data_IF_666560634220
#
_entry.id   IF_666560634220
#
_cell.length_a   1.000
_cell.length_b   1.000
_cell.length_c   1.000
_cell.angle_alpha   90.00
_cell.angle_beta   90.00
_cell.angle_gamma   90.00
#
_symmetry.space_group_name_H-M   'P 1'
#
loop_
_entity.id
_entity.type
_entity.pdbx_description
1 polymer ?
#
# COMPACT_ATOMS: atom_id res chain seq x y z
N UNK A 1 -0.43 16.69 -10.48
CA UNK A 1 -0.72 15.87 -9.57
C UNK A 1 -1.84 15.43 -9.22
N UNK A 2 -2.37 14.56 -9.67
CA UNK A 2 -3.83 13.38 -8.91
C UNK A 2 -3.11 13.10 -8.12
N UNK A 3 -3.35 13.60 -6.97
CA UNK A 3 -3.46 12.56 -5.32
C UNK A 3 -4.12 11.33 -6.02
N UNK A 4 -3.73 10.22 -5.87
CA UNK A 4 -4.27 9.17 -5.40
C UNK A 4 -5.24 9.03 -4.46
N UNK A 5 -6.56 8.93 -4.91
CA UNK A 5 -7.52 9.74 -3.65
C UNK A 5 -7.34 7.28 -3.08
N UNK A 6 -6.57 7.34 -2.07
CA UNK A 6 -6.45 6.28 -1.02
C UNK A 6 -7.65 6.19 -0.95
N UNK A 7 -8.51 5.10 -1.98
CA UNK A 7 -9.60 4.35 -0.91
C UNK A 7 -9.42 4.31 0.83
N UNK A 8 -10.36 4.87 1.39
CA UNK A 8 -10.32 4.34 3.16
C UNK A 8 -9.94 2.98 3.10
N UNK A 9 -8.98 2.32 2.93
CA UNK A 9 -9.08 0.93 3.28
C UNK A 9 -9.49 0.30 5.05
N UNK A 10 -10.05 -0.47 4.80
CA UNK A 10 -10.51 -1.02 6.01
C UNK A 10 -9.70 -0.96 7.35
N UNK A 11 -8.23 -0.55 6.88
CA UNK A 11 -7.21 -0.95 7.87
C UNK A 11 -6.20 0.74 8.13
N UNK A 12 -6.76 1.32 6.72
CA UNK A 12 -5.83 3.21 6.79
C UNK A 12 -6.02 3.64 8.08
N UNK A 13 -6.34 3.67 9.22
CA UNK A 13 -5.97 4.07 10.62
C UNK A 13 -4.87 3.45 11.40
N UNK A 14 -4.80 2.43 11.23
CA UNK A 14 -3.13 1.56 11.67
C UNK A 14 -1.94 2.43 11.19
N UNK A 15 -1.14 2.67 12.67
CA UNK A 15 0.02 3.81 12.27
C UNK A 15 1.28 2.46 12.79
N UNK A 16 0.48 1.80 13.62
CA UNK A 16 2.02 0.62 14.24
C UNK A 16 1.19 -0.16 15.22
N UNK A 17 2.16 -1.02 15.75
CA UNK A 17 1.45 -2.01 16.77
C UNK A 17 1.18 -1.33 17.98
N UNK A 18 1.37 0.06 18.08
CA UNK A 18 1.46 1.09 19.54
C UNK A 18 2.12 0.55 20.62
N UNK A 19 3.05 0.02 20.66
CA UNK A 19 4.55 -0.14 21.55
C UNK A 19 5.21 1.08 21.83
N UNK A 20 4.82 1.09 23.52
CA UNK A 20 6.15 2.09 24.39
C UNK A 20 6.84 1.08 24.65
N UNK A 21 7.85 1.90 25.34
CA UNK A 21 9.10 1.15 25.80
C UNK A 21 8.90 -0.37 25.64
N UNK A 22 8.86 -1.05 25.05
CA UNK A 22 8.88 -2.61 24.43
C UNK A 22 7.40 -3.32 25.07
N UNK A 23 6.44 -2.45 25.19
CA UNK A 23 5.07 -3.13 25.75
C UNK A 23 3.69 -2.26 25.30
N UNK A 24 2.89 -2.96 24.82
CA UNK A 24 1.60 -2.66 24.04
C UNK A 24 0.65 -1.90 24.68
N UNK A 25 0.58 -0.32 24.80
CA UNK A 25 -0.18 0.22 25.53
C UNK A 25 -1.97 -0.31 24.74
N UNK A 26 -2.94 -0.06 25.66
CA UNK A 26 -4.03 -0.47 25.82
C UNK A 26 -4.89 0.11 24.52
N UNK A 27 -4.78 1.20 24.62
CA UNK A 27 -5.20 2.19 23.18
C UNK A 27 -3.71 2.96 22.55
N UNK A 28 -3.43 2.33 21.34
CA UNK A 28 -2.46 3.41 20.45
C UNK A 28 -2.27 2.95 19.07
N UNK A 29 -1.44 4.06 18.59
CA UNK A 29 -1.23 3.58 17.10
C UNK A 29 -2.48 3.04 16.01
N UNK A 30 -3.60 3.21 16.28
CA UNK A 30 -4.94 2.29 15.74
C UNK A 30 -5.54 0.94 16.04
N UNK A 31 -4.26 0.79 17.14
CA UNK A 31 -5.02 -0.20 17.46
C UNK A 31 -5.55 -0.33 18.75
N UNK A 32 -6.65 -1.37 19.36
CA UNK A 32 -7.23 -1.47 20.74
C UNK A 32 -6.61 -2.87 21.24
N UNK A 33 -6.33 -2.98 22.41
CA UNK A 33 -6.42 -4.38 22.97
C UNK A 33 -5.53 -5.54 22.63
N UNK A 34 -5.76 -6.57 22.29
CA UNK A 34 -5.03 -7.49 21.51
C UNK A 34 -3.02 -7.94 21.74
N UNK A 35 -3.25 -7.63 23.70
CA UNK A 35 -1.87 -7.47 24.22
C UNK A 35 -0.89 -8.57 24.03
N UNK A 36 -1.50 -9.50 24.18
CA UNK A 36 -0.74 -10.68 24.07
C UNK A 36 0.14 -10.74 22.35
N UNK A 37 -1.13 -10.81 21.30
CA UNK A 37 -0.73 -10.86 20.38
C UNK A 37 0.23 -9.51 19.78
N UNK A 38 -0.25 -8.36 19.98
CA UNK A 38 1.03 -7.11 19.73
C UNK A 38 2.09 -7.50 20.64
N UNK A 39 2.11 -8.03 21.52
CA UNK A 39 3.61 -8.15 22.13
C UNK A 39 4.53 -9.65 21.40
N UNK A 40 3.51 -10.16 20.86
CA UNK A 40 4.25 -11.45 20.33
C UNK A 40 4.74 -10.70 18.29
N UNK A 41 3.98 -10.01 17.90
CA UNK A 41 4.43 -9.71 16.90
C UNK A 41 5.12 -8.16 16.95
N UNK A 42 4.98 -7.85 18.01
CA UNK A 42 6.92 -7.12 18.49
C UNK A 42 8.04 -7.87 18.38
N UNK A 43 7.83 -8.55 19.19
CA UNK A 43 8.56 -10.16 19.38
C UNK A 43 9.10 -10.11 17.54
N UNK A 44 7.95 -10.24 16.92
CA UNK A 44 8.55 -10.70 15.34
C UNK A 44 9.07 -9.93 14.63
N UNK A 45 9.09 -8.39 14.90
CA UNK A 45 9.20 -7.39 14.23
C UNK A 45 10.99 -7.03 14.75
N UNK A 46 11.36 -7.26 15.90
CA UNK A 46 12.47 -7.18 15.99
C UNK A 46 13.61 -8.63 15.80
N UNK A 47 12.54 -9.58 15.33
CA UNK A 47 13.31 -10.77 14.69
C UNK A 47 13.58 -10.51 13.46
N UNK A 48 12.50 -9.79 12.84
CA UNK A 48 13.10 -9.66 11.22
C UNK A 48 13.98 -8.28 11.22
N UNK A 49 14.18 -7.33 11.99
CA UNK A 49 14.83 -6.31 12.01
C UNK A 49 16.46 -7.03 12.32
N UNK A 50 16.81 -8.40 12.96
CA UNK A 50 18.09 -8.89 13.58
C UNK A 50 18.14 -10.04 12.73
N UNK A 51 17.21 -10.38 11.28
CA UNK A 51 17.94 -11.33 10.41
C UNK A 51 17.69 -12.82 10.78
N UNK A 52 16.67 -12.47 12.09
CA UNK A 52 16.51 -13.71 12.72
C UNK A 52 14.86 -14.58 12.32
N UNK A 53 14.69 -14.82 11.10
CA UNK A 53 12.92 -14.57 10.51
C UNK A 53 13.34 -15.95 8.83
N UNK A 54 14.73 -15.99 8.59
CA UNK A 54 15.00 -17.11 7.58
C UNK A 54 14.35 -18.14 7.57
N UNK A 55 13.41 -18.79 6.73
CA UNK A 55 13.02 -20.04 6.67
C UNK A 55 11.88 -20.02 7.61
N UNK A 56 11.10 -19.17 8.50
CA UNK A 56 10.16 -19.05 8.45
C UNK A 56 9.19 -18.33 8.31
N UNK A 57 7.70 -18.00 8.55
CA UNK A 57 6.76 -17.27 8.69
C UNK A 57 5.88 -17.22 9.41
N UNK A 58 4.57 -16.49 9.73
CA UNK A 58 3.99 -15.99 10.73
C UNK A 58 2.49 -16.79 10.55
N UNK A 59 2.12 -17.38 11.60
CA UNK A 59 0.48 -17.85 11.01
C UNK A 59 -0.41 -17.00 11.99
N UNK A 60 -1.05 -15.82 12.22
CA UNK A 60 -2.46 -15.73 13.19
C UNK A 60 -3.43 -16.73 12.99
N UNK A 61 -3.86 -16.87 13.84
CA UNK A 61 -5.08 -17.71 14.54
C UNK A 61 -6.33 -17.32 15.63
N UNK A 62 -7.33 -17.26 14.94
CA UNK A 62 -8.10 -17.08 16.16
C UNK A 62 -9.55 -16.77 15.01
N UNK A 63 -10.74 -16.22 15.88
CA UNK A 63 -12.03 -16.28 15.42
C UNK A 63 -12.21 -14.98 14.17
N UNK A 64 -12.83 -15.22 13.45
CA UNK A 64 -13.53 -14.24 12.21
C UNK A 64 -13.48 -12.38 13.65
N UNK A 65 -12.54 -11.50 12.97
CA UNK A 65 -13.50 -10.37 13.54
C UNK A 65 -12.35 -9.74 14.63
N UNK A 66 -11.31 -10.55 14.87
CA UNK A 66 -10.23 -10.24 16.24
C UNK A 66 -9.32 -9.67 15.13
N UNK A 67 -9.13 -8.97 14.21
CA UNK A 67 -8.19 -8.10 14.00
C UNK A 67 -6.62 -8.64 13.26
N UNK A 68 -6.69 -9.73 12.84
CA UNK A 68 -5.87 -10.55 11.75
C UNK A 68 -5.01 -9.56 10.74
N UNK A 69 -5.84 -9.42 10.02
CA UNK A 69 -5.46 -8.54 9.32
C UNK A 69 -4.77 -7.11 9.81
N UNK A 70 -5.29 -6.99 10.49
CA UNK A 70 -5.10 -5.27 11.52
C UNK A 70 -3.55 -5.30 12.20
N UNK A 71 -2.88 -6.56 12.60
CA UNK A 71 -1.88 -6.78 13.34
C UNK A 71 -0.67 -6.93 12.09
N UNK A 72 -1.10 -7.99 10.56
CA UNK A 72 0.06 -7.45 9.58
C UNK A 72 -0.12 -6.29 9.09
N UNK A 73 -0.73 -5.38 9.06
CA UNK A 73 -0.52 -4.23 9.01
C UNK A 73 0.38 -3.29 9.65
N UNK A 74 0.00 -3.28 10.65
CA UNK A 74 0.50 -2.61 11.66
C UNK A 74 2.10 -3.58 12.05
N UNK A 75 2.51 -4.33 11.86
CA UNK A 75 3.74 -5.23 11.52
C UNK A 75 4.72 -4.19 10.51
N UNK A 76 3.49 -4.36 9.05
CA UNK A 76 4.50 -3.52 7.84
C UNK A 76 4.70 -2.60 8.38
N UNK A 77 3.75 -1.87 9.29
CA UNK A 77 4.13 -0.26 9.52
C UNK A 77 5.59 -0.14 10.43
N UNK A 78 5.33 -0.89 11.31
CA UNK A 78 6.77 -0.91 12.64
C UNK A 78 8.32 -1.19 11.43
N UNK A 79 8.12 -1.80 10.36
CA UNK A 79 9.00 -2.04 9.51
C UNK A 79 9.79 -0.88 8.76
N UNK A 80 8.42 -0.68 8.80
CA UNK A 80 8.75 1.13 8.13
C UNK A 80 7.87 1.65 6.93
N UNK A 81 7.46 2.97 7.17
CA UNK A 81 6.69 3.43 6.19
C UNK A 81 6.33 3.19 4.59
N UNK A 82 7.74 2.75 4.44
CA UNK A 82 7.96 2.31 2.58
C UNK A 82 8.12 1.04 2.46
N UNK A 83 7.76 0.01 3.76
CA UNK A 83 8.01 -1.22 3.22
C UNK A 83 6.77 -1.79 2.79
N UNK A 84 6.78 -2.26 1.62
CA UNK A 84 5.82 -2.76 0.70
C UNK A 84 4.70 -3.99 1.57
N UNK A 85 3.60 -3.46 1.16
CA UNK A 85 2.47 -4.49 1.74
C UNK A 85 1.72 -5.04 0.55
N UNK A 86 1.91 -6.54 0.72
CA UNK A 86 0.98 -7.06 0.02
C UNK A 86 -0.16 -7.97 0.41
N UNK A 87 -1.25 -7.68 0.10
CA UNK A 87 -2.62 -8.03 0.50
C UNK A 87 -3.03 -9.23 -0.43
N UNK A 88 -3.44 -10.70 0.12
CA UNK A 88 -4.22 -11.75 -0.96
C UNK A 88 -4.96 -12.51 0.06
N UNK A 89 -6.06 -13.08 -0.62
CA UNK A 89 -7.31 -13.99 0.28
C UNK A 89 -7.17 -15.06 -0.24
N UNK A 90 -6.64 -16.01 0.58
CA UNK A 90 -6.59 -17.49 -0.41
C UNK A 90 -7.31 -17.93 -1.27
N UNK A 91 -8.38 -17.51 -1.90
CA UNK A 91 -9.20 -18.14 -2.94
C UNK A 91 -9.06 -17.09 -3.97
N UNK A 92 -8.25 -15.73 -3.68
CA UNK A 92 -7.55 -14.87 -5.28
C UNK A 92 -6.58 -15.83 -5.70
N UNK A 93 -5.85 -16.94 -5.58
CA UNK A 93 -5.14 -17.16 -5.93
C UNK A 93 -5.68 -18.22 -7.33
N UNK A 94 -6.75 -18.70 -7.27
CA UNK A 94 -7.29 -19.05 -8.41
C UNK A 94 -8.52 -18.41 -9.62
N UNK A 95 -7.29 -18.08 -10.67
CA UNK A 95 -7.87 -17.33 -12.24
C UNK A 95 -8.35 -18.47 -12.55
N UNK A 96 -9.36 -17.88 -13.37
CA UNK A 96 -8.94 -18.60 -15.26
C UNK A 96 -8.23 -18.12 -16.20
N UNK A 97 -7.27 -17.00 -16.11
CA UNK A 97 -6.31 -16.51 -16.72
C UNK A 97 -5.20 -16.62 -16.02
N UNK A 98 -4.42 -17.11 -14.94
CA UNK A 98 -3.02 -17.05 -14.69
C UNK A 98 -3.14 -17.95 -13.42
N UNK A 99 -2.16 -19.05 -13.83
CA UNK A 99 -1.36 -20.31 -13.17
C UNK A 99 -1.50 -19.61 -11.43
N UNK A 100 -2.33 -20.75 -10.38
CA UNK A 100 -2.08 -20.07 -9.26
C UNK A 100 -0.42 -20.14 -8.42
N UNK A 101 0.46 -21.06 -8.76
CA UNK A 101 1.96 -20.25 -8.66
C UNK A 101 2.49 -18.97 -9.36
N UNK A 102 2.34 -18.45 -10.21
CA UNK A 102 2.06 -16.93 -11.13
C UNK A 102 1.25 -16.15 -10.03
N UNK A 103 -0.07 -16.17 -9.73
CA UNK A 103 -0.28 -15.66 -8.89
C UNK A 103 0.35 -15.04 -7.71
N UNK A 104 0.61 -16.62 -6.69
CA UNK A 104 1.26 -16.22 -5.68
C UNK A 104 2.72 -15.86 -6.02
N UNK A 105 3.47 -16.21 -7.20
CA UNK A 105 4.73 -15.22 -7.95
C UNK A 105 4.38 -13.75 -7.88
N UNK A 106 3.56 -12.98 -8.39
CA UNK A 106 3.39 -11.70 -8.56
C UNK A 106 3.34 -11.44 -6.94
N UNK A 107 2.47 -11.56 -6.38
CA UNK A 107 1.87 -11.27 -5.28
C UNK A 107 3.32 -11.35 -4.20
N UNK A 108 4.37 -12.29 -4.26
CA UNK A 108 5.85 -12.39 -3.35
C UNK A 108 6.39 -10.89 -3.83
N UNK A 109 7.00 -10.76 -5.37
CA UNK A 109 7.59 -10.07 -6.11
C UNK A 109 7.08 -8.42 -5.71
N UNK A 110 5.97 -8.45 -5.79
CA UNK A 110 5.10 -6.75 -5.09
C UNK A 110 5.21 -6.72 -3.83
N UNK A 111 5.77 -7.99 -3.04
CA UNK A 111 6.15 -7.75 -1.40
C UNK A 111 7.25 -7.55 -1.36
N UNK A 112 8.29 -7.17 -2.21
CA UNK A 112 9.30 -7.01 -2.23
C UNK A 112 9.85 -5.70 -2.93
N UNK A 113 10.32 -4.96 -1.98
CA UNK A 113 10.65 -3.63 -3.09
C UNK A 113 12.63 -3.51 -2.80
N UNK A 114 12.69 -2.22 -3.76
CA UNK A 114 14.18 -2.16 -4.26
C UNK A 114 13.86 -0.55 -4.10
N UNK A 115 14.78 -0.39 -3.21
CA UNK A 115 15.33 1.50 -3.00
C UNK A 115 16.17 1.45 -3.97
N UNK A 116 16.28 2.11 -4.91
CA UNK A 116 17.55 2.67 -6.23
C UNK A 116 17.39 3.98 -6.01
N UNK A 117 18.97 4.52 -5.43
CA UNK A 117 19.72 5.52 -5.35
C UNK A 117 20.62 6.22 -6.55
N UNK A 118 19.87 7.08 -7.04
CA UNK A 118 20.99 7.54 -8.14
C UNK A 118 21.32 9.30 -8.31
N UNK A 119 22.62 9.42 -8.73
CA UNK A 119 23.08 10.86 -8.38
C UNK A 119 23.55 10.95 -9.54
N UNK A 120 22.22 12.30 -9.97
CA UNK A 120 22.94 12.98 -11.53
C UNK A 120 23.30 14.55 -11.34
N UNK A 121 23.92 14.61 -12.37
CA UNK A 121 24.12 16.11 -12.04
C UNK A 121 22.84 17.14 -12.96
N UNK A 122 22.40 17.94 -12.21
CA UNK A 122 21.89 18.63 -12.53
C UNK A 122 21.91 20.47 -12.59
N UNK A 123 21.19 21.15 -13.22
CA UNK A 123 21.20 22.48 -13.31
C UNK A 123 20.18 23.11 -12.50
N UNK A 124 20.24 23.78 -11.76
CA UNK A 124 18.84 23.89 -10.36
C UNK A 124 19.49 25.43 -9.86
N UNK A 125 18.20 26.11 -9.91
CA UNK A 125 18.28 27.60 -9.64
C UNK A 125 17.02 28.34 -9.53
N UNK A 126 16.71 29.36 -8.81
CA UNK A 126 15.75 30.49 -9.30
C UNK A 126 15.68 31.19 -10.83
N UNK A 127 14.90 30.57 -11.52
CA UNK A 127 14.63 31.76 -12.97
C UNK A 127 14.75 33.39 -12.55
N UNK A 128 15.68 33.53 -13.37
CA UNK A 128 16.07 35.51 -13.02
C UNK A 128 15.48 36.22 -14.31
N UNK A 129 15.45 35.13 -15.35
CA UNK A 129 15.51 35.70 -16.54
C UNK A 129 15.20 34.85 -17.67
N UNK A 130 14.09 34.49 -18.65
CA UNK A 130 13.79 33.49 -19.87
C UNK A 130 13.86 34.35 -21.03
N UNK A 131 14.15 34.33 -21.73
CA UNK A 131 14.53 34.91 -23.45
C UNK A 131 14.47 33.37 -24.17
N UNK A 132 12.84 33.58 -24.71
CA UNK A 132 12.62 31.94 -25.56
C UNK A 132 13.43 32.38 -27.26
N UNK A 133 13.53 31.20 -28.23
CA UNK A 133 14.11 31.89 -29.79
C UNK A 133 12.82 30.84 -30.18
N UNK A 134 12.24 32.27 -31.25
CA UNK A 134 11.04 31.22 -32.05
C UNK A 134 11.58 31.17 -33.21
N UNK A 135 11.27 30.28 -34.41
CA UNK A 135 11.13 30.25 -35.68
C UNK A 135 10.05 29.68 -36.34
N UNK A 136 9.73 30.20 -37.82
CA UNK A 136 8.80 29.54 -38.30
C UNK A 136 8.68 27.80 -38.56
N UNK A 137 7.20 27.73 -38.81
CA UNK A 137 7.46 26.29 -38.88
C UNK A 137 7.74 25.57 -40.30
N UNK A 138 8.31 24.62 -40.97
CA UNK A 138 8.77 24.84 -42.21
C UNK A 138 7.40 24.17 -43.02
N UNK A 139 6.19 23.49 -42.24
CA UNK A 139 4.67 23.59 -43.19
C UNK A 139 3.59 24.40 -42.71
N UNK A 140 4.10 25.57 -42.09
CA UNK A 140 2.89 26.09 -41.24
C UNK A 140 3.51 27.38 -41.36
N UNK A 141 3.55 28.71 -42.32
CA UNK A 141 4.09 29.80 -42.29
C UNK A 141 3.85 30.57 -40.89
N UNK A 142 2.19 30.24 -40.70
CA UNK A 142 1.90 31.47 -39.01
C UNK A 142 1.93 30.60 -38.43
N UNK A 143 2.39 29.45 -38.41
CA UNK A 143 3.04 28.85 -36.43
C UNK A 143 4.56 29.48 -36.15
N UNK A 144 4.58 29.33 -34.92
CA UNK A 144 6.07 29.62 -34.47
C UNK A 144 6.50 28.05 -33.76
N UNK A 145 7.78 28.18 -33.67
CA UNK A 145 7.92 27.04 -33.08
C UNK A 145 9.73 27.20 -32.34
N UNK A 146 9.36 27.03 -30.97
CA UNK A 146 10.53 27.28 -29.69
C UNK A 146 11.55 26.10 -30.87
N UNK A 147 13.00 27.09 -31.14
CA UNK A 147 14.26 26.51 -31.50
C UNK A 147 15.28 26.18 -30.65
N UNK A 148 15.27 27.26 -29.54
CA UNK A 148 16.04 27.35 -28.15
C UNK A 148 15.96 28.28 -27.28
N UNK A 149 16.62 28.44 -26.43
CA UNK A 149 16.53 29.93 -25.52
C UNK A 149 17.70 29.79 -24.55
N UNK A 150 17.87 31.24 -24.04
CA UNK A 150 18.60 31.58 -22.98
C UNK A 150 18.14 31.90 -21.52
N UNK A 151 18.65 30.87 -20.96
CA UNK A 151 17.84 30.66 -19.44
C UNK A 151 19.08 31.56 -18.39
N UNK A 152 18.41 32.40 -17.78
CA UNK A 152 19.47 32.61 -16.15
C UNK A 152 19.01 32.37 -14.93
N UNK A 153 19.61 31.42 -14.34
CA UNK A 153 19.00 30.82 -12.83
C UNK A 153 20.18 31.51 -11.87
N UNK A 154 19.64 31.63 -10.67
CA UNK A 154 20.46 32.13 -9.75
C UNK A 154 19.83 31.20 -8.32
N UNK A 155 20.83 31.41 -7.60
CA UNK A 155 21.61 30.52 -5.78
C UNK A 155 21.33 31.28 -5.22
N UNK A 156 21.93 31.34 -3.78
CA UNK A 156 22.42 32.31 -2.87
C UNK A 156 24.07 32.33 -3.37
N UNK A 157 24.20 31.35 -3.87
CA UNK A 157 26.15 32.01 -4.40
C UNK A 157 26.44 32.05 -5.81
N UNK A 158 25.11 32.19 -6.90
CA UNK A 158 25.62 32.65 -8.00
C UNK A 158 24.71 32.96 -8.74
N UNK A 159 24.52 33.59 -10.40
CA UNK A 159 23.99 33.73 -10.98
C UNK A 159 24.43 33.00 -12.02
N UNK A 160 23.85 32.44 -12.91
CA UNK A 160 24.65 31.41 -14.44
C UNK A 160 23.70 31.52 -15.53
N UNK A 161 23.73 32.39 -16.67
CA UNK A 161 23.31 31.98 -17.75
C UNK A 161 23.64 30.95 -18.82
N UNK A 162 22.73 30.42 -19.24
CA UNK A 162 22.62 29.01 -20.01
C UNK A 162 21.90 29.23 -21.42
N UNK A 163 22.28 28.41 -22.26
CA UNK A 163 21.96 28.55 -23.47
C UNK A 163 20.93 27.10 -23.75
N UNK A 164 19.67 26.98 -23.76
CA UNK A 164 19.10 25.77 -23.85
C UNK A 164 18.61 25.06 -25.12
N UNK A 165 18.15 23.91 -25.51
CA UNK A 165 17.69 23.64 -26.83
C UNK A 165 15.90 23.93 -26.49
N UNK A 166 15.85 23.60 -28.10
CA UNK A 166 14.20 23.34 -28.44
C UNK A 166 13.28 22.88 -27.32
N UNK A 167 13.88 21.36 -26.85
CA UNK A 167 13.12 20.25 -25.65
C UNK A 167 12.97 21.07 -24.60
N UNK A 168 14.11 21.70 -23.96
CA UNK A 168 14.09 22.51 -22.40
C UNK A 168 12.90 23.53 -22.75
N UNK A 169 12.97 24.49 -23.78
CA UNK A 169 11.78 25.54 -23.97
C UNK A 169 10.50 24.79 -23.90
N UNK A 170 10.53 23.82 -24.96
CA UNK A 170 9.23 23.15 -24.97
C UNK A 170 8.58 22.90 -23.31
N UNK A 171 9.76 21.96 -22.91
CA UNK A 171 8.74 21.76 -21.63
C UNK A 171 8.95 22.97 -20.41
N UNK A 172 9.58 24.06 -20.52
CA UNK A 172 9.49 25.33 -19.96
C UNK A 172 7.87 25.99 -20.14
N UNK A 173 7.66 26.12 -21.57
CA UNK A 173 6.30 26.72 -21.89
C UNK A 173 5.31 25.62 -20.89
N UNK A 174 5.37 24.53 -21.55
CA UNK A 174 4.32 23.41 -21.24
C UNK A 174 3.85 23.23 -19.71
N UNK A 175 4.71 24.09 -19.03
CA UNK A 175 5.14 23.85 -17.14
C UNK A 175 4.41 24.96 -16.83
N UNK A 176 4.47 26.12 -17.86
CA UNK A 176 4.02 27.38 -17.37
C UNK A 176 5.13 27.85 -16.10
N UNK A 177 6.18 27.69 -16.65
CA UNK A 177 7.73 28.21 -15.81
C UNK A 177 8.01 29.81 -16.56
N UNK A 178 8.36 30.79 -15.25
CA UNK A 178 8.12 32.12 -15.30
C UNK A 178 9.12 32.69 -14.20
N UNK A 179 9.42 33.53 -14.21
CA UNK A 179 10.58 34.82 -13.40
C UNK A 179 9.90 34.00 -12.13
N UNK A 180 10.92 34.13 -11.19
CA UNK A 180 11.01 34.00 -9.83
C UNK A 180 10.33 31.92 -9.40
N UNK A 181 10.14 31.35 -10.29
CA UNK A 181 10.02 30.04 -10.54
C UNK A 181 11.55 29.12 -9.69
N UNK A 182 11.80 28.39 -9.06
CA UNK A 182 13.01 27.49 -9.00
C UNK A 182 12.33 25.86 -9.72
N UNK A 183 13.16 25.96 -10.61
CA UNK A 183 13.56 24.53 -11.32
C UNK A 183 14.72 23.99 -11.05
N UNK A 184 14.66 22.59 -11.88
CA UNK A 184 15.95 22.10 -11.92
C UNK A 184 16.26 21.40 -13.32
N UNK A 185 17.10 21.66 -14.07
CA UNK A 185 17.38 20.98 -15.57
C UNK A 185 18.38 19.68 -15.51
N UNK A 186 17.90 18.43 -16.00
CA UNK A 186 18.49 17.39 -15.50
C UNK A 186 19.65 17.23 -17.29
N UNK A 187 20.72 16.82 -16.51
CA UNK A 187 21.91 17.30 -17.63
C UNK A 187 22.12 16.67 -18.79
N UNK A 188 21.59 15.13 -18.56
CA UNK A 188 21.90 13.86 -19.65
C UNK A 188 20.26 14.01 -20.07
N UNK A 189 19.34 13.77 -19.30
CA UNK A 189 18.11 13.80 -20.13
C UNK A 189 17.30 15.29 -20.80
N UNK A 190 17.43 16.49 -20.65
CA UNK A 190 17.35 17.51 -20.20
C UNK A 190 16.20 17.61 -20.36
N UNK A 191 15.60 17.31 -18.72
CA UNK A 191 13.98 17.06 -18.34
C UNK A 191 13.81 18.12 -17.46
N UNK A 192 12.97 19.20 -17.23
CA UNK A 192 13.02 20.28 -16.80
C UNK A 192 11.48 20.01 -15.40
N UNK A 193 11.89 20.50 -14.47
CA UNK A 193 11.44 19.79 -13.32
C UNK A 193 10.87 21.56 -12.36
N UNK A 194 9.58 21.54 -12.39
CA UNK A 194 9.56 23.11 -11.30
C UNK A 194 9.38 22.91 -10.28
N UNK A 195 9.55 23.08 -9.13
CA UNK A 195 9.88 22.67 -7.78
C UNK A 195 8.62 23.69 -7.23
N UNK A 196 8.64 25.40 -7.71
CA UNK A 196 7.35 26.17 -6.77
C UNK A 196 8.11 27.50 -7.54
N UNK A 197 7.69 28.44 -6.54
CA UNK A 197 8.08 29.88 -6.50
C UNK A 197 9.08 30.16 -5.73
N UNK A 198 9.62 30.97 -5.79
CA UNK A 198 10.36 31.08 -4.74
C UNK A 198 10.15 32.49 -3.79
N UNK A 199 10.18 32.01 -2.15
CA UNK A 199 9.69 33.20 -1.04
C UNK A 199 10.16 34.44 -1.35
N UNK A 200 9.14 35.16 -1.24
CA UNK A 200 9.82 36.69 -1.62
C UNK A 200 9.76 37.48 -2.94
N UNK A 201 9.37 36.81 -3.84
CA UNK A 201 9.52 37.14 -5.50
C UNK A 201 8.05 37.63 -5.79
N UNK A 202 7.62 38.32 -6.11
CA UNK A 202 6.43 38.74 -6.43
C UNK A 202 5.25 38.52 -5.42
N UNK A 203 5.23 39.44 -4.36
CA UNK A 203 4.02 39.19 -3.65
C UNK A 203 2.86 39.38 -4.13
N UNK A 204 1.76 38.15 -4.24
CA UNK A 204 0.46 38.53 -4.92
C UNK A 204 -0.53 38.13 -3.65
N UNK A 205 -1.48 38.76 -3.94
CA UNK A 205 -2.79 38.59 -3.03
C UNK A 205 -3.23 37.42 -2.46
N UNK A 206 -3.34 36.74 -4.10
CA UNK A 206 -4.20 35.36 -4.30
C UNK A 206 -3.31 34.53 -5.06
N UNK A 207 -2.54 33.39 -4.88
CA UNK A 207 -1.99 32.91 -5.90
C UNK A 207 -1.92 31.44 -5.02
N UNK A 208 -2.04 30.00 -5.97
CA UNK A 208 -1.59 28.76 -5.74
C UNK A 208 -0.65 28.27 -6.06
N UNK A 209 0.55 29.04 -6.06
CA UNK A 209 1.62 28.42 -6.15
C UNK A 209 2.23 28.22 -4.82
N UNK A 210 2.91 26.81 -5.12
CA UNK A 210 3.69 26.30 -3.98
C UNK A 210 4.91 26.99 -4.00
N UNK A 211 5.46 27.95 -2.69
CA UNK A 211 5.94 28.32 -1.84
C UNK A 211 7.31 27.28 -1.62
N UNK A 212 8.72 27.62 -2.11
CA UNK A 212 9.76 27.22 -1.76
C UNK A 212 10.82 28.32 -1.73
N UNK A 213 11.75 27.57 -1.06
CA UNK A 213 13.34 28.37 -0.60
C UNK A 213 14.13 28.42 -1.34
N UNK A 214 14.98 29.58 -1.89
CA UNK A 214 15.98 29.81 -2.60
C UNK A 214 17.00 28.43 -2.43
N UNK A 215 17.41 27.81 -3.50
CA UNK A 215 17.94 26.93 -3.78
C UNK A 215 19.48 27.08 -3.16
N UNK A 216 20.16 26.36 -2.66
CA UNK A 216 21.21 26.85 -1.51
C UNK A 216 22.46 25.94 -2.85
N UNK A 217 24.12 26.65 -2.76
CA UNK A 217 24.63 26.22 -3.03
C UNK A 217 25.14 26.71 -4.95
N UNK A 218 26.29 25.92 -5.33
CA UNK A 218 26.19 25.92 -6.91
C UNK A 218 24.88 25.77 -7.39
N UNK A 219 24.40 26.52 -9.04
CA UNK A 219 23.85 25.81 -10.03
C UNK A 219 23.56 24.43 -10.47
N UNK A 220 24.77 24.19 -10.89
CA UNK A 220 25.16 22.92 -11.45
C UNK A 220 25.51 22.15 -10.09
N UNK A 221 25.01 20.98 -9.55
CA UNK A 221 25.77 20.32 -8.90
C UNK A 221 24.65 18.79 -8.83
N UNK A 222 25.41 17.81 -7.78
CA UNK A 222 24.83 16.68 -8.12
C UNK A 222 23.64 16.72 -6.99
N UNK A 223 22.46 15.93 -7.66
CA UNK A 223 21.35 15.96 -6.56
C UNK A 223 21.17 14.06 -6.84
N UNK A 224 20.81 13.48 -5.49
CA UNK A 224 20.17 12.34 -5.24
C UNK A 224 18.91 12.38 -5.58
N UNK A 225 18.72 11.34 -6.45
CA UNK A 225 17.21 10.74 -6.47
C UNK A 225 16.89 9.32 -5.72
N UNK A 226 15.56 9.57 -5.76
CA UNK A 226 15.88 7.96 -4.45
C UNK A 226 14.54 7.60 -5.21
N UNK A 227 14.26 5.72 -5.78
CA UNK A 227 13.30 5.52 -5.89
C UNK A 227 13.01 4.70 -5.56
N UNK A 228 11.84 3.89 -5.09
CA UNK A 228 11.36 2.45 -4.20
C UNK A 228 10.34 2.34 -4.98
N UNK A 229 10.84 1.04 -5.80
CA UNK A 229 9.92 0.41 -6.93
C UNK A 229 9.97 -1.43 -6.59
N UNK A 230 8.69 -1.98 -6.76
CA UNK A 230 8.89 -3.43 -6.06
C UNK A 230 9.54 -4.22 -7.12
N UNK A 231 10.27 -5.78 -7.08
CA UNK A 231 10.59 -6.44 -7.84
C UNK A 231 9.47 -6.74 -9.13
N UNK A 232 8.37 -6.56 -8.71
CA UNK A 232 7.45 -7.13 -10.17
C UNK A 232 7.23 -5.76 -10.84
N UNK A 233 7.55 -4.21 -10.50
CA UNK A 233 7.40 -3.08 -11.31
C UNK A 233 8.63 -3.55 -12.18
N UNK A 234 9.56 -3.93 -11.55
CA UNK A 234 10.96 -4.02 -12.28
C UNK A 234 10.73 -5.33 -14.15
N UNK A 235 10.02 -5.98 -13.38
CA UNK A 235 10.04 -6.99 -13.81
C UNK A 235 8.85 -6.53 -15.47
N UNK A 236 7.75 -6.11 -15.07
CA UNK A 236 6.74 -5.29 -16.11
C UNK A 236 7.93 -4.61 -17.06
N UNK A 237 8.65 -3.51 -16.30
CA UNK A 237 9.27 -2.99 -16.91
C UNK A 237 10.11 -3.35 -17.86
N UNK A 238 11.43 -4.23 -17.53
CA UNK A 238 11.94 -5.34 -18.14
C UNK A 238 10.99 -6.09 -19.59
N UNK A 239 10.00 -6.78 -19.44
CA UNK A 239 9.05 -7.22 -20.51
C UNK A 239 8.68 -6.34 -21.33
N UNK A 240 8.04 -5.19 -20.95
CA UNK A 240 7.01 -4.35 -21.87
C UNK A 240 8.76 -3.54 -22.91
N UNK A 241 9.65 -3.69 -22.26
CA UNK A 241 11.03 -3.21 -23.38
C UNK A 241 10.99 -4.48 -24.50
N UNK A 242 10.69 -5.52 -23.99
CA UNK A 242 10.58 -6.36 -25.22
C UNK A 242 9.66 -6.40 -25.76
N UNK A 243 8.51 -6.13 -25.41
CA UNK A 243 7.14 -6.30 -26.02
C UNK A 243 7.26 -4.96 -27.18
N UNK A 244 8.10 -4.31 -27.55
CA UNK A 244 8.08 -3.20 -28.55
C UNK A 244 7.96 -4.20 -29.71
N UNK A 245 9.12 -5.50 -29.53
CA UNK A 245 8.91 -6.36 -30.58
C UNK A 245 8.11 -7.18 -30.87
N UNK A 246 6.67 -7.35 -30.18
CA UNK A 246 5.73 -8.19 -30.31
C UNK A 246 4.87 -7.01 -31.01
N UNK A 247 4.85 -5.85 -30.82
CA UNK A 247 3.66 -4.52 -31.37
C UNK A 247 4.23 -4.66 -32.65
N UNK A 248 5.47 -4.88 -33.15
CA UNK A 248 6.14 -5.31 -34.92
C UNK A 248 5.28 -6.67 -35.19
N UNK A 249 5.17 -7.74 -34.46
CA UNK A 249 5.59 -9.24 -34.92
C UNK A 249 3.98 -9.70 -34.47
N UNK A 250 2.91 -9.28 -34.21
CA UNK A 250 1.70 -9.61 -33.58
C UNK A 250 1.64 -10.84 -32.87
N UNK A 251 2.42 -10.74 -31.89
CA UNK A 251 2.84 -12.01 -30.89
C UNK A 251 2.05 -11.38 -29.65
N UNK A 252 1.18 -12.78 -29.11
CA UNK A 252 -0.01 -12.17 -27.77
C UNK A 252 0.98 -11.44 -27.15
N UNK A 253 0.08 -10.61 -26.10
CA UNK A 253 0.71 -9.99 -25.00
C UNK A 253 0.48 -11.14 -23.79
N UNK A 254 1.70 -11.11 -23.11
CA UNK A 254 1.79 -12.22 -22.24
C UNK A 254 1.42 -11.55 -21.08
N UNK A 255 0.92 -12.41 -20.65
CA UNK A 255 -0.20 -11.84 -19.29
C UNK A 255 0.78 -12.84 -18.02
N UNK A 256 1.21 -13.39 -18.07
CA UNK A 256 2.66 -14.06 -17.26
C UNK A 256 4.11 -13.62 -17.90
N UNK A 257 4.44 -13.14 -16.41
CA UNK A 257 5.94 -12.63 -16.89
C UNK A 257 7.16 -13.87 -16.80
N UNK A 258 7.47 -14.06 -17.91
CA UNK A 258 8.43 -15.11 -18.15
C UNK A 258 9.45 -15.32 -16.90
N UNK A 259 9.88 -16.68 -16.85
CA UNK A 259 11.22 -17.03 -15.67
C UNK A 259 12.86 -16.04 -15.95
N UNK A 260 13.05 -16.10 -17.77
CA UNK A 260 14.05 -15.64 -18.10
C UNK A 260 13.94 -13.61 -17.49
N UNK A 261 13.18 -13.15 -17.73
CA UNK A 261 12.84 -11.64 -17.19
C UNK A 261 13.00 -11.87 -16.41
N UNK A 262 12.47 -12.42 -15.03
CA UNK A 262 12.70 -12.13 -13.50
C UNK A 262 14.44 -12.61 -13.24
N UNK A 263 14.58 -13.93 -13.83
CA UNK A 263 16.10 -13.65 -13.76
C UNK A 263 17.38 -12.67 -13.91
N UNK A 264 16.62 -12.45 -15.36
CA UNK A 264 17.43 -11.18 -15.60
C UNK A 264 17.55 -9.66 -15.01
N UNK A 265 15.88 -9.45 -13.83
CA UNK A 265 15.91 -8.38 -13.16
C UNK A 265 16.86 -8.77 -12.04
N UNK A 266 16.65 -10.24 -11.56
CA UNK A 266 16.92 -10.96 -10.46
C UNK A 266 19.00 -10.34 -10.33
N UNK A 267 19.47 -10.68 -11.52
CA UNK A 267 20.97 -10.56 -12.04
C UNK A 267 21.03 -8.80 -11.41
N UNK A 268 19.58 -8.22 -12.47
CA UNK A 268 20.44 -6.73 -12.46
C UNK A 268 20.36 -5.47 -11.06
N UNK A 269 19.06 -6.13 -10.31
CA UNK A 269 18.89 -5.67 -8.81
C UNK A 269 20.12 -6.52 -7.89
N UNK A 270 20.70 -7.56 -8.01
CA UNK A 270 22.01 -8.12 -7.39
C UNK A 270 23.35 -7.29 -7.83
N UNK A 271 23.22 -7.00 -8.72
CA UNK A 271 24.52 -5.81 -8.91
C UNK A 271 24.46 -4.46 -8.64
N UNK A 272 22.99 -3.96 -8.66
CA UNK A 272 22.75 -3.06 -7.99
C UNK A 272 23.25 -2.56 -6.73
N UNK A 273 22.45 -3.53 -5.82
CA UNK A 273 22.74 -3.79 -4.70
C UNK A 273 24.28 -3.85 -4.08
N UNK A 274 25.17 -4.83 -4.89
CA UNK A 274 26.65 -5.43 -4.80
C UNK A 274 27.30 -4.27 -4.79
N UNK A 275 26.80 -2.73 -5.86
CA UNK A 275 27.33 -1.73 -5.99
C UNK A 275 27.24 -0.77 -5.17
N UNK A 276 26.34 -0.86 -4.18
CA UNK A 276 25.55 0.00 -3.32
C UNK A 276 24.34 1.59 -4.06
N UNK A 277 24.16 1.13 -5.51
CA UNK A 277 23.28 1.61 -6.20
C UNK A 277 21.49 1.41 -6.04
N UNK A 278 21.54 0.38 -5.28
CA UNK A 278 20.20 -0.23 -4.59
C UNK A 278 20.33 -0.66 -3.06
N UNK A 279 18.94 -0.83 -2.31
CA UNK A 279 18.81 -1.45 -1.69
C UNK A 279 17.37 -1.98 -1.48
N UNK A 280 17.51 -3.60 -0.95
CA UNK A 280 16.33 -4.10 -0.86
C UNK A 280 15.55 -4.09 0.24
N UNK A 281 14.17 -4.01 0.27
CA UNK A 281 13.57 -3.72 1.49
C UNK A 281 12.45 -5.06 1.39
N UNK A 282 12.66 -5.85 2.55
CA UNK A 282 11.77 -6.57 2.54
C UNK A 282 10.66 -6.21 3.35
N UNK A 283 9.54 -6.63 2.71
CA UNK A 283 7.63 -6.45 2.65
C UNK A 283 7.81 -7.71 3.18
N UNK A 284 6.38 -7.07 2.92
CA UNK A 284 5.52 -8.48 3.99
C UNK A 284 4.42 -8.63 2.84
N UNK A 285 3.95 -10.34 3.13
CA UNK A 285 3.09 -11.12 2.05
C UNK A 285 2.02 -11.45 2.92
N UNK A 286 0.80 -10.75 3.22
CA UNK A 286 -0.01 -11.30 4.10
C UNK A 286 -1.51 -12.03 3.49
N UNK A 287 -1.45 -13.23 3.46
CA UNK A 287 -2.73 -14.38 3.08
C UNK A 287 -3.27 -14.46 3.78
N UNK A 288 -4.91 -13.66 3.91
CA UNK A 288 -6.20 -13.96 4.36
C UNK A 288 -6.66 -15.06 4.22
N UNK A 289 -7.55 -16.30 5.31
CA UNK A 289 -8.62 -17.31 5.28
C UNK A 289 -7.09 -18.31 4.33
N UNK A 290 -5.77 -18.75 4.68
CA UNK A 290 -5.19 -19.17 4.15
C UNK A 290 -5.18 -21.24 3.89
N UNK A 291 -6.11 -21.04 4.72
CA UNK A 291 -7.27 -22.69 5.02
C UNK A 291 -7.87 -22.68 3.48
N UNK A 292 -7.99 -21.88 2.62
CA UNK A 292 -8.37 -21.89 1.19
C UNK A 292 -7.85 -22.09 0.66
N UNK A 293 -6.42 -22.10 0.59
CA UNK A 293 -5.28 -22.86 -0.29
C UNK A 293 -5.04 -24.27 -0.55
N UNK A 294 -4.81 -24.72 -1.87
CA UNK A 294 -4.90 -26.18 -1.86
C UNK A 294 -3.12 -26.49 -1.57
N UNK A 295 -3.00 -27.99 -1.37
CA UNK A 295 -1.50 -28.60 -1.18
C UNK A 295 -0.69 -27.82 -2.12
N UNK A 296 -0.20 -27.89 -3.48
CA UNK A 296 0.17 -27.14 -4.60
C UNK A 296 0.71 -25.74 -4.13
N UNK A 297 -0.07 -24.98 -3.54
CA UNK A 297 -0.19 -23.36 -3.07
C UNK A 297 0.70 -23.59 -2.04
N UNK A 298 0.45 -24.66 -1.34
CA UNK A 298 1.54 -24.75 0.22
C UNK A 298 2.89 -25.44 -0.26
N UNK A 299 3.00 -25.55 -1.14
CA UNK A 299 4.16 -26.25 -1.44
C UNK A 299 5.57 -25.46 -1.84
N UNK A 300 4.57 -24.66 -2.73
CA UNK A 300 5.12 -23.51 -3.61
C UNK A 300 5.55 -22.76 -2.10
N UNK A 301 4.86 -22.16 -1.59
CA UNK A 301 5.11 -20.93 -0.42
C UNK A 301 6.28 -21.61 0.47
N UNK A 302 6.21 -22.99 0.77
CA UNK A 302 7.39 -23.59 1.64
C UNK A 302 8.77 -23.35 0.52
N UNK A 303 8.76 -23.95 -0.04
CA UNK A 303 10.10 -23.50 -1.45
C UNK A 303 10.23 -22.22 -1.45
N UNK A 304 9.48 -21.10 -1.44
CA UNK A 304 9.82 -19.62 -1.53
C UNK A 304 10.15 -19.21 -0.26
N UNK A 305 9.59 -19.85 0.93
CA UNK A 305 10.37 -19.17 2.25
C UNK A 305 11.99 -19.62 2.24
N UNK A 306 12.46 -20.38 1.71
CA UNK A 306 13.42 -20.76 1.54
C UNK A 306 14.63 -20.22 0.84
N UNK A 307 14.24 -19.28 -0.19
CA UNK A 307 14.68 -18.17 -0.67
C UNK A 307 15.63 -17.04 -0.01
N UNK A 308 16.53 -16.60 -0.63
CA UNK A 308 16.80 -15.48 0.16
C UNK A 308 16.48 -14.28 -0.31
N UNK A 309 15.33 -14.10 -1.11
CA UNK A 309 14.36 -13.04 -1.89
C UNK A 309 13.16 -13.70 -1.31
N UNK A 310 13.03 -13.82 -0.04
CA UNK A 310 11.60 -14.11 0.56
C UNK A 310 11.38 -13.13 1.20
N UNK A 311 9.80 -12.26 1.33
CA UNK A 311 9.36 -11.52 1.78
C UNK A 311 9.23 -12.21 3.02
N UNK A 312 8.16 -10.98 3.98
CA UNK A 312 7.54 -11.76 5.30
C UNK A 312 6.52 -12.40 4.73
N UNK A 313 6.49 -13.79 5.00
CA UNK A 313 4.81 -14.28 5.00
C UNK A 313 4.08 -14.60 6.15
N UNK A 314 3.04 -13.89 6.32
CA UNK A 314 2.06 -13.73 7.14
C UNK A 314 0.90 -14.20 6.90
N UNK A 315 0.22 -15.52 7.14
CA UNK A 315 -0.87 -16.21 7.03
C UNK A 315 -1.83 -16.12 7.89
N UNK A 316 -3.09 -16.15 7.51
CA UNK A 316 -4.16 -15.82 8.87
C UNK A 316 -5.16 -17.09 8.40
N UNK A 317 -5.55 -17.32 10.16
CA UNK A 317 -6.78 -18.15 9.47
C UNK A 317 -7.98 -18.25 10.68
N UNK A 318 -9.08 -18.48 10.18
CA UNK A 318 -10.51 -18.28 11.08
C UNK A 318 -10.99 -20.12 11.53
N UNK A 319 -10.04 -20.81 11.21
CA UNK A 319 -10.67 -22.86 11.03
C UNK A 319 -9.68 -23.33 11.91
N UNK A 320 -10.38 -23.91 12.26
CA UNK A 320 -9.61 -24.97 13.82
C UNK A 320 -9.04 -26.25 12.70
N UNK A 321 -9.70 -27.59 13.38
CA UNK A 321 -9.37 -29.15 12.28
C UNK A 321 -10.38 -28.38 10.63
N UNK A 322 -9.29 -28.63 9.60
CA UNK A 322 -10.03 -28.85 8.73
C UNK A 322 -9.47 -30.20 7.48
N UNK A 323 -10.08 -30.30 6.18
CA UNK A 323 -9.24 -30.88 5.49
C UNK A 323 -8.58 -29.65 4.26
N UNK A 324 -7.50 -30.48 4.28
CA UNK A 324 -6.56 -29.47 3.08
C UNK A 324 -7.15 -29.77 1.89
N UNK A 325 -7.11 -28.61 1.00
CA UNK A 325 -7.70 -28.78 -0.10
C UNK A 325 -6.98 -29.49 -1.05
N UNK A 326 -7.50 -29.95 -1.90
CA UNK A 326 -6.34 -31.41 -2.87
C UNK A 326 -6.02 -32.49 -2.46
N UNK A 327 -6.15 -32.59 -1.08
CA UNK A 327 -6.27 -33.86 -0.63
C UNK A 327 -7.29 -34.52 0.41
N UNK A 328 -7.55 -36.03 0.68
CA UNK A 328 -7.98 -36.41 1.87
C UNK A 328 -7.45 -36.26 3.37
N UNK A 329 -6.85 -35.62 3.52
CA UNK A 329 -6.10 -35.37 5.12
C UNK A 329 -6.61 -33.96 5.52
N UNK A 330 -6.89 -34.37 6.94
CA UNK A 330 -7.26 -33.62 8.16
C UNK A 330 -5.90 -33.13 8.52
N UNK A 331 -6.24 -31.89 8.76
CA UNK A 331 -4.89 -30.85 9.74
C UNK A 331 -5.11 -29.66 10.33
N UNK A 332 -4.90 -29.34 11.45
CA UNK A 332 -4.88 -28.26 12.21
C UNK A 332 -4.45 -26.74 11.23
N UNK A 333 -5.54 -26.14 10.87
CA UNK A 333 -5.98 -24.90 10.46
C UNK A 333 -6.33 -25.48 8.63
N UNK A 334 -6.25 -26.53 8.30
CA UNK A 334 -6.61 -26.86 6.79
C UNK A 334 -5.16 -27.20 6.16
N UNK A 335 -3.59 -26.79 6.81
CA UNK A 335 -2.42 -26.57 6.35
C UNK A 335 -1.59 -28.53 6.41
N UNK A 336 -0.54 -28.30 5.56
CA UNK A 336 0.32 -29.16 6.48
C UNK A 336 0.85 -29.39 7.35
N UNK A 337 1.32 -30.01 7.95
CA UNK A 337 2.39 -30.52 9.56
C UNK A 337 3.79 -29.89 9.16
N UNK A 338 4.53 -30.37 8.37
CA UNK A 338 5.83 -29.61 7.68
C UNK A 338 5.68 -28.36 7.36
N UNK A 339 4.71 -27.56 7.18
CA UNK A 339 4.54 -26.25 6.96
C UNK A 339 4.47 -25.49 8.24
N UNK A 340 3.42 -26.37 9.56
CA UNK A 340 3.24 -25.49 10.73
C UNK A 340 4.27 -25.36 11.24
N UNK A 341 5.02 -26.42 11.70
CA UNK A 341 6.31 -26.68 12.18
C UNK A 341 7.18 -25.28 11.81
N UNK A 342 7.21 -24.98 10.55
CA UNK A 342 7.77 -23.70 10.08
C UNK A 342 7.59 -22.27 10.81
N UNK A 343 5.94 -21.88 11.14
CA UNK A 343 5.22 -21.20 11.18
C UNK A 343 5.16 -20.69 12.81
N UNK A 344 5.48 -19.13 13.01
CA UNK A 344 5.54 -18.78 14.17
C UNK A 344 3.80 -18.46 14.50
N UNK A 345 3.00 -19.28 15.42
CA UNK A 345 1.80 -19.49 15.79
C UNK A 345 1.65 -17.93 16.92
N UNK A 346 0.87 -17.09 16.40
CA UNK A 346 0.48 -16.08 17.44
C UNK A 346 -1.12 -15.98 17.29
N UNK A 347 -1.68 -16.48 18.42
CA UNK A 347 -3.47 -16.62 18.54
C UNK A 347 -3.84 -14.44 18.84
N UNK A 348 -5.27 -14.94 18.36
CA UNK A 348 -5.79 -13.73 18.69
C UNK A 348 -6.84 -14.31 19.41
N UNK A 349 -7.74 -13.38 20.44
CA UNK A 349 -8.90 -13.62 20.81
C UNK A 349 -10.00 -12.37 20.70
N UNK A 350 -11.14 -13.19 21.37
CA UNK A 350 -12.60 -12.08 21.58
C UNK A 350 -11.93 -10.97 22.70
N UNK A 351 -12.54 -10.00 21.99
CA UNK A 351 -12.62 -8.88 22.25
C UNK A 351 -13.68 -8.40 23.40
N UNK A 352 -13.19 -7.82 24.62
CA UNK A 352 -13.52 -7.58 25.94
C UNK A 352 -14.54 -6.54 25.41
N UNK A 353 -15.71 -6.20 26.07
CA UNK A 353 -16.84 -4.84 26.02
C UNK A 353 -15.97 -4.15 25.91
N UNK A 354 -15.53 -3.55 26.78
CA UNK A 354 -14.67 -2.38 26.67
C UNK A 354 -13.80 -2.15 25.80
N UNK A 355 -12.92 -3.21 24.91
CA UNK A 355 -11.79 -2.87 23.74
C UNK A 355 -13.24 -2.38 22.56
N UNK A 356 -13.91 -3.48 22.68
CA UNK A 356 -15.00 -3.31 21.59
C UNK A 356 -16.04 -1.86 21.68
N UNK A 357 -16.41 -1.35 22.66
CA UNK A 357 -16.62 0.08 22.51
C UNK A 357 -15.58 0.45 22.41
N UNK A 358 -14.37 0.87 22.55
CA UNK A 358 -13.23 1.59 22.06
C UNK A 358 -13.34 1.62 20.56
N UNK A 359 -12.89 0.13 19.65
CA UNK A 359 -13.25 0.23 18.82
C UNK A 359 -14.24 0.98 17.69
N UNK A 360 -15.42 0.45 18.47
CA UNK A 360 -16.42 1.22 17.69
C UNK A 360 -16.45 2.86 18.41
N UNK A 361 -15.99 3.43 18.83
CA UNK A 361 -16.10 4.99 18.97
C UNK A 361 -14.67 4.97 17.72
N UNK A 362 -13.93 4.87 17.72
CA UNK A 362 -12.54 5.42 16.72
C UNK A 362 -13.17 5.04 15.27
N UNK A 363 -13.97 3.84 15.03
CA UNK A 363 -15.15 3.39 13.60
C UNK A 363 -15.77 4.33 13.14
N UNK A 364 -16.51 4.78 14.48
CA UNK A 364 -17.58 6.11 14.09
C UNK A 364 -17.13 7.50 13.93
N UNK A 365 -15.99 7.43 14.87
CA UNK A 365 -15.01 8.82 14.43
C UNK A 365 -14.75 8.84 12.39
N UNK A 366 -13.94 7.52 11.97
CA UNK A 366 -13.67 7.18 10.97
C UNK A 366 -14.80 7.56 10.05
N UNK A 367 -15.63 7.18 10.53
CA UNK A 367 -17.24 6.94 9.45
C UNK A 367 -17.64 8.66 9.25
N UNK A 368 -17.65 9.18 10.35
CA UNK A 368 -18.16 10.59 10.83
C UNK A 368 -19.70 10.30 11.22
N UNK A 369 -19.59 9.49 12.04
CA UNK A 369 -20.81 8.76 12.52
C UNK A 369 -21.14 9.24 14.00
N UNK A 370 -21.54 10.57 14.36
CA UNK A 370 -21.97 10.68 16.09
C UNK A 370 -23.42 9.83 16.44
N UNK A 371 -22.23 9.48 17.48
CA UNK A 371 -23.30 8.26 18.17
C UNK A 371 -23.45 8.60 19.83
N UNK A 372 -25.21 9.06 20.55
CA UNK A 372 -25.49 8.50 22.04
C UNK A 372 -24.50 8.60 22.44
N UNK A 373 -24.31 7.96 23.84
CA UNK A 373 -23.63 6.96 24.46
C UNK A 373 -24.72 6.12 24.87
N UNK A 374 -25.79 6.17 24.64
CA UNK A 374 -26.39 4.61 25.02
C UNK A 374 -26.91 3.96 23.67
N UNK A 375 -26.63 4.89 22.82
CA UNK A 375 -26.55 4.17 21.27
C UNK A 375 -25.42 3.34 20.78
N UNK A 376 -23.74 3.79 21.76
CA UNK A 376 -22.80 3.16 21.80
C UNK A 376 -22.90 1.68 22.76
N UNK A 377 -23.62 2.42 23.76
CA UNK A 377 -23.74 0.52 24.65
C UNK A 377 -24.81 -0.06 23.90
N UNK A 378 -25.69 -0.12 23.27
CA UNK A 378 -26.15 -1.13 22.55
C UNK A 378 -25.44 -1.09 21.21
N UNK A 379 -24.72 -0.93 20.95
CA UNK A 379 -23.53 -1.49 19.59
C UNK A 379 -22.56 -2.30 20.55
N UNK A 380 -22.05 -2.19 21.24
CA UNK A 380 -21.49 -2.84 22.26
C UNK A 380 -21.87 -4.29 22.79
N UNK A 381 -22.83 -3.68 23.23
CA UNK A 381 -24.04 -5.28 23.48
C UNK A 381 -24.11 -6.08 22.59
N UNK A 382 -24.93 -5.41 21.22
CA UNK A 382 -24.66 -6.40 19.88
C UNK A 382 -23.35 -6.49 19.65
N UNK A 383 -22.27 -6.05 19.81
CA UNK A 383 -21.19 -6.40 19.46
C UNK A 383 -20.72 -7.98 19.85
N UNK A 384 -20.86 -7.95 21.52
CA UNK A 384 -20.49 -8.97 22.50
C UNK A 384 -20.72 -9.92 22.35
N UNK A 385 -22.42 -10.12 21.82
CA UNK A 385 -23.19 -11.51 21.73
C UNK A 385 -23.13 -11.90 20.54
N UNK A 386 -23.00 -10.87 19.66
CA UNK A 386 -23.06 -11.56 17.88
C UNK A 386 -21.68 -11.37 17.06
N UNK A 387 -21.27 -10.36 17.02
CA UNK A 387 -19.68 -9.78 16.81
C UNK A 387 -19.29 -8.46 16.71
N UNK A 388 -18.08 -8.14 16.69
CA UNK A 388 -17.87 -6.88 16.54
C UNK A 388 -17.75 -6.48 14.63
N UNK A 389 -18.01 -7.54 13.84
CA UNK A 389 -18.07 -6.91 12.54
C UNK A 389 -19.23 -6.55 12.26
N UNK A 390 -20.07 -7.25 12.65
CA UNK A 390 -21.73 -6.60 12.83
C UNK A 390 -22.32 -5.71 13.03
N UNK A 391 -21.64 -5.37 14.75
CA UNK A 391 -22.04 -4.05 15.03
C UNK A 391 -21.30 -2.99 14.69
N UNK A 392 -19.97 -3.15 13.80
CA UNK A 392 -19.01 -2.16 13.51
C UNK A 392 -19.92 -2.39 11.99
N UNK A 393 -21.16 -2.71 11.33
CA UNK A 393 -21.45 -2.76 10.09
C UNK A 393 -22.89 -2.09 9.77
N UNK A 394 -23.16 -1.81 11.35
CA UNK A 394 -24.92 -1.42 11.73
C UNK A 394 -24.68 0.33 11.65
N UNK A 395 -22.89 0.88 12.27
CA UNK A 395 -22.57 2.36 11.87
C UNK A 395 -23.27 2.85 10.76
N UNK A 396 -23.04 2.63 9.59
CA UNK A 396 -23.48 3.82 8.79
C UNK A 396 -24.99 3.46 8.48
N UNK A 397 -25.47 2.15 8.63
CA UNK A 397 -26.66 1.95 8.51
C UNK A 397 -27.92 2.76 8.99
N UNK A 398 -27.51 2.85 10.96
CA UNK A 398 -27.93 3.41 11.82
C UNK A 398 -27.79 4.62 11.62
N UNK A 399 -26.84 5.51 11.10
CA UNK A 399 -26.64 7.06 10.16
C UNK A 399 -27.66 7.09 9.22
N UNK A 400 -27.84 6.43 8.20
CA UNK A 400 -28.63 7.25 7.24
C UNK A 400 -29.82 6.39 7.50
N UNK A 401 -30.45 5.88 8.48
CA UNK A 401 -31.80 5.92 9.26
C UNK A 401 -31.55 7.75 10.03
N UNK A 402 -30.93 7.86 11.34
CA UNK A 402 -30.83 9.23 12.17
C UNK A 402 -30.94 10.34 10.84
N UNK A 403 -29.93 10.38 9.41
CA UNK A 403 -30.52 11.62 8.58
C UNK A 403 -31.78 11.31 8.07
N UNK A 404 -32.84 10.69 7.98
CA UNK A 404 -33.81 10.27 7.25
C UNK A 404 -34.80 10.65 7.90
N UNK A 405 -34.82 10.79 9.43
CA UNK A 405 -35.71 11.75 10.59
C UNK A 405 -34.90 12.67 10.70
N UNK A 406 -34.05 13.51 9.99
CA UNK A 406 -33.43 14.47 10.04
C UNK A 406 -32.69 14.84 11.31
N UNK A 407 -32.47 13.92 12.28
CA UNK A 407 -31.19 13.78 13.15
C UNK A 407 -29.73 13.67 12.67
N UNK A 408 -28.84 14.57 13.45
CA UNK A 408 -27.34 14.50 12.64
C UNK A 408 -26.96 13.31 14.01
N UNK A 409 -27.65 12.95 14.94
CA UNK A 409 -26.81 11.75 15.62
C UNK A 409 -27.75 10.92 15.78
N UNK A 410 -26.79 9.48 15.87
CA UNK A 410 -27.90 8.36 15.73
C UNK A 410 -28.05 7.85 17.33
N UNK A 411 -29.31 7.72 17.64
CA UNK A 411 -29.60 7.23 19.13
C UNK A 411 -29.66 5.59 19.26
N UNK A 412 -30.32 5.41 20.21
CA UNK A 412 -31.18 3.56 20.37
C UNK A 412 -31.57 2.85 19.75
N UNK A 413 -32.69 3.64 19.08
CA UNK A 413 -34.06 3.74 18.04
C UNK A 413 -33.39 3.54 16.69
N UNK A 414 -32.76 3.82 16.38
CA UNK A 414 -31.57 4.04 14.65
C UNK A 414 -31.15 2.62 14.82
N UNK A 415 -30.00 1.95 16.17
CA UNK A 415 -29.51 1.23 16.07
C UNK A 415 -30.25 -0.04 16.11
N UNK A 416 -31.40 -0.13 16.82
CA UNK A 416 -32.17 -1.19 17.10
C UNK A 416 -33.41 -0.93 15.44
N UNK A 417 -33.36 -0.31 15.22
CA UNK A 417 -34.30 -0.71 13.85
C UNK A 417 -33.22 -1.50 12.73
N UNK A 418 -31.95 -0.51 12.45
CA UNK A 418 -30.97 -1.32 11.77
C UNK A 418 -30.91 -2.61 12.26
N UNK A 419 -30.59 -2.98 13.43
CA UNK A 419 -30.65 -4.47 13.81
C UNK A 419 -31.61 -5.37 13.35
N UNK A 420 -32.55 -4.82 13.41
CA UNK A 420 -33.96 -5.56 13.17
C UNK A 420 -34.34 -5.75 11.43
N UNK A 421 -33.68 -4.92 10.71
CA UNK A 421 -33.71 -4.97 9.12
C UNK A 421 -32.19 -5.63 8.80
N UNK A 422 -30.96 -6.02 9.29
CA UNK A 422 -30.15 -6.60 8.89
C UNK A 422 -29.44 -7.50 10.31
N UNK A 423 -29.99 -8.51 9.93
CA UNK A 423 -29.43 -9.86 10.93
C UNK A 423 -28.19 -10.41 11.14
N UNK A 424 -27.58 -10.64 11.85
CA UNK A 424 -26.25 -11.36 11.92
C UNK A 424 -26.01 -12.93 11.15
N UNK A 425 -24.34 -13.30 11.10
CA UNK A 425 -24.80 -14.28 10.62
C UNK A 425 -25.29 -15.58 11.29
N UNK A 426 -24.89 -15.60 12.27
CA UNK A 426 -25.24 -16.33 13.32
C UNK A 426 -26.86 -16.70 13.45
N UNK A 427 -28.19 -15.28 13.30
CA UNK A 427 -29.01 -15.32 13.39
C UNK A 427 -29.72 -16.02 11.91
N UNK A 428 -28.90 -15.26 11.00
CA UNK A 428 -29.01 -15.91 9.04
C UNK A 428 -28.80 -17.77 9.34
N UNK A 429 -27.92 -18.15 9.93
CA UNK A 429 -28.23 -19.93 9.90
C UNK A 429 -28.88 -20.39 10.62
N UNK A 430 -29.77 -19.61 11.51
CA UNK A 430 -30.73 -20.18 12.55
C UNK A 430 -31.68 -20.06 11.77
N UNK A 431 -32.08 -18.87 11.15
CA UNK A 431 -33.14 -18.86 10.48
C UNK A 431 -33.27 -19.41 8.91
N UNK A 432 -32.09 -19.66 8.39
CA UNK A 432 -31.78 -21.34 7.09
C UNK A 432 -32.28 -22.17 7.93
N UNK A 433 -31.99 -22.99 8.84
CA UNK A 433 -32.23 -24.44 9.48
C UNK A 433 -33.84 -24.02 9.70
N UNK A 434 -34.33 -23.48 10.23
CA UNK A 434 -35.42 -23.20 10.24
C UNK A 434 -36.62 -23.56 9.10
N UNK A 435 -35.93 -23.12 7.92
CA UNK A 435 -36.62 -23.26 6.72
C UNK A 435 -35.62 -24.24 5.74
N UNK A 436 -35.38 -25.06 6.16
CA UNK A 436 -34.77 -25.86 5.29
C UNK A 436 -35.46 -26.80 4.68
N UNK A 437 -36.78 -26.83 5.05
CA UNK A 437 -37.96 -27.62 4.53
C UNK A 437 -38.28 -26.74 2.95
N UNK A 438 -38.50 -25.66 3.31
CA UNK A 438 -39.16 -24.64 2.21
C UNK A 438 -37.65 -24.29 0.84
N UNK A 439 -36.87 -24.58 1.78
CA UNK A 439 -35.60 -24.40 0.71
C UNK A 439 -35.05 -25.07 -0.74
N UNK A 440 -34.72 -24.51 -1.45
CA UNK A 440 -33.75 -25.91 -1.94
C UNK A 440 -32.57 -25.64 -1.78
N UNK A 441 -32.19 -27.19 -1.39
CA UNK A 441 -30.86 -27.98 -1.67
C UNK A 441 -29.78 -27.40 -3.02
#
# INVERSE_FOLDING_TARGET
>A
MIKATERVGVHSHIRGLGIRNNEPQPVADGLVGQIEARRAAWLVVQLIKKGKMAGRAILFVGPPGTGKTALAVAIARELGPETPFMALTGSEIYSAELKKTEVLMQAMRKSIGVRIRERRWVYEGVVEKIEYKFDRHPLNPYQQIPVGGIITLKTDKETRTLKVDSNIVYQLLQRGVSEGDVIWIDEETGRVTRAGRVKGYGEYDVGASELVDMPKGPIYKEKEFVYTLTLHDLDEMQSRSESIISLFFGAPEYKEIPPDVRAKVDKTVKEWVENGRAELIPGVLFIDDAHMLDIEAFSFLSRAMESELSPIIILATNRGYTRIRGTDIESPHGMPLDLLDRLLIIKTQPYTPDEIREILKIRAKEEGVELEEAALEELVKLGSERSLRYASQLLAPSKILAEQKGKTTVTVEEVQQASKLFISTKESAKYLQELEEKMLK
#
